data_IF_362869781086
#
_entry.id   IF_362869781086
#
_cell.length_a   1.000
_cell.length_b   1.000
_cell.length_c   1.000
_cell.angle_alpha   90.00
_cell.angle_beta   90.00
_cell.angle_gamma   90.00
#
_symmetry.space_group_name_H-M   'P 1'
#
loop_
_entity.id
_entity.type
_entity.pdbx_description
1 polymer ?
#
# COMPACT_ATOMS: atom_id res chain seq x y z
N UNK A 1 -5.31 -23.94 0.63
CA UNK A 1 -6.64 -23.88 -0.05
C UNK A 1 -7.96 -23.76 0.45
N UNK A 2 -8.06 -24.21 1.86
CA UNK A 2 -9.30 -24.13 2.44
C UNK A 2 -9.96 -22.99 2.26
N UNK A 3 -9.92 -21.74 2.07
CA UNK A 3 -10.72 -20.56 1.57
C UNK A 3 -10.82 -19.94 0.58
N UNK A 4 -9.25 -20.41 -0.45
CA UNK A 4 -9.17 -19.92 -1.99
C UNK A 4 -10.61 -20.00 -2.59
N UNK A 5 -11.67 -20.95 -2.59
CA UNK A 5 -12.63 -21.78 -3.26
C UNK A 5 -13.76 -20.07 -2.50
N UNK A 6 -13.84 -20.14 -1.13
CA UNK A 6 -14.94 -19.12 -1.15
C UNK A 6 -14.51 -17.63 -1.22
N UNK A 7 -13.39 -17.39 -1.58
CA UNK A 7 -12.69 -16.12 -2.19
C UNK A 7 -13.03 -15.85 -3.35
N UNK A 8 -13.71 -16.35 -4.33
CA UNK A 8 -14.21 -16.60 -5.61
C UNK A 8 -12.41 -16.86 -6.77
N UNK A 9 -11.77 -17.55 -5.99
CA UNK A 9 -10.61 -18.43 -6.46
C UNK A 9 -9.34 -17.96 -6.20
N UNK A 10 -8.28 -17.89 -6.74
CA UNK A 10 -6.85 -17.27 -6.18
C UNK A 10 -7.04 -15.45 -6.08
N UNK A 11 -8.22 -15.12 -7.19
CA UNK A 11 -7.81 -13.45 -7.21
C UNK A 11 -9.63 -13.30 -7.08
N UNK A 12 -9.53 -12.17 -6.28
CA UNK A 12 -11.62 -11.85 -6.23
C UNK A 12 -12.36 -11.26 -7.45
N UNK A 13 -10.95 -10.41 -8.20
CA UNK A 13 -10.89 -9.67 -9.41
C UNK A 13 -10.68 -9.99 -10.46
N UNK A 14 -11.43 -9.71 -11.80
CA UNK A 14 -11.51 -10.46 -12.90
C UNK A 14 -10.06 -9.56 -13.62
N UNK A 15 -10.26 -7.87 -13.56
CA UNK A 15 -8.98 -7.15 -13.46
C UNK A 15 -7.92 -7.51 -13.00
N UNK A 16 -7.66 -7.46 -11.86
CA UNK A 16 -6.27 -8.64 -11.03
C UNK A 16 -5.75 -10.01 -11.76
N UNK A 17 -7.13 -11.17 -12.09
CA UNK A 17 -6.68 -12.10 -12.98
C UNK A 17 -5.73 -12.05 -14.22
N UNK A 18 -6.58 -10.81 -14.95
CA UNK A 18 -6.07 -10.26 -16.25
C UNK A 18 -4.64 -9.40 -16.24
N UNK A 19 -4.53 -9.08 -14.92
CA UNK A 19 -3.03 -8.28 -14.82
C UNK A 19 -1.93 -9.72 -14.56
N UNK A 20 -2.43 -10.33 -13.65
CA UNK A 20 -1.49 -11.48 -13.34
C UNK A 20 -0.72 -12.52 -14.80
N UNK A 21 -2.53 -12.60 -15.89
CA UNK A 21 -1.76 -12.97 -16.39
C UNK A 21 -0.40 -12.70 -17.56
N UNK A 22 -0.98 -11.45 -17.50
CA UNK A 22 -0.23 -10.63 -18.26
C UNK A 22 1.08 -10.23 -17.96
N UNK A 23 1.30 -10.27 -16.67
CA UNK A 23 2.43 -9.75 -16.15
C UNK A 23 3.70 -11.45 -15.91
N UNK A 24 2.94 -12.66 -16.10
CA UNK A 24 3.72 -13.89 -16.40
C UNK A 24 3.83 -14.31 -15.13
N UNK A 25 5.21 -14.99 -14.65
CA UNK A 25 5.50 -15.73 -13.53
C UNK A 25 5.94 -14.68 -12.39
N UNK A 26 4.52 -14.08 -11.41
CA UNK A 26 4.99 -13.20 -10.31
C UNK A 26 4.44 -13.65 -8.92
N UNK A 27 5.13 -13.48 -8.27
CA UNK A 27 4.71 -14.19 -6.56
C UNK A 27 3.74 -13.01 -6.30
N UNK A 28 2.46 -13.15 -6.57
CA UNK A 28 1.30 -12.43 -5.88
C UNK A 28 0.43 -13.09 -4.96
N UNK A 29 -0.34 -12.23 -4.25
CA UNK A 29 -0.89 -12.59 -2.89
C UNK A 29 -1.51 -11.66 -2.52
N UNK A 30 -3.47 -12.28 -2.86
CA UNK A 30 -4.36 -11.06 -2.68
C UNK A 30 -4.63 -11.06 -0.93
N UNK A 31 -4.64 -9.07 -0.59
CA UNK A 31 -4.80 -9.16 0.88
C UNK A 31 -6.57 -9.03 1.41
N UNK A 32 -6.87 -10.07 2.23
CA UNK A 32 -7.72 -10.55 2.61
C UNK A 32 -9.00 -11.11 1.67
N UNK A 33 -10.29 -10.48 1.45
CA UNK A 33 -11.52 -10.66 0.42
C UNK A 33 -10.72 -9.63 -0.93
N UNK A 34 -10.04 -9.33 -1.25
CA UNK A 34 -9.62 -8.47 -2.64
C UNK A 34 -10.35 -6.61 -2.79
N UNK A 35 -10.33 -6.33 -3.56
CA UNK A 35 -9.69 -6.59 -4.47
C UNK A 35 -8.13 -6.27 -4.44
N UNK A 36 -7.65 -6.12 -3.61
CA UNK A 36 -6.02 -4.92 -3.38
C UNK A 36 -5.17 -6.57 -3.28
N UNK A 37 -4.01 -6.53 -3.99
CA UNK A 37 -2.62 -7.61 -4.53
C UNK A 37 -1.27 -7.27 -3.70
N UNK A 38 -0.80 -7.81 -3.47
CA UNK A 38 0.91 -7.54 -2.77
C UNK A 38 1.53 -8.63 -3.72
N UNK A 39 2.78 -7.88 -4.25
CA UNK A 39 3.89 -8.41 -4.91
C UNK A 39 4.89 -8.46 -4.96
N UNK A 40 5.67 -9.52 -4.25
CA UNK A 40 7.29 -9.10 -3.10
C UNK A 40 8.30 -8.75 -4.28
N UNK A 41 9.07 -8.10 -4.18
CA UNK A 41 10.08 -7.43 -4.96
C UNK A 41 11.59 -7.95 -4.89
N UNK A 42 13.06 -8.04 -5.26
CA UNK A 42 14.04 -8.53 -4.32
C UNK A 42 14.40 -7.07 -4.23
N UNK A 43 13.78 -5.84 -5.02
CA UNK A 43 14.64 -4.36 -4.60
C UNK A 43 13.96 -3.15 -5.30
N UNK A 44 14.03 -2.19 -4.92
CA UNK A 44 13.51 -1.19 -5.42
C UNK A 44 13.71 -0.48 -6.58
N UNK A 45 14.23 -1.18 -7.71
CA UNK A 45 13.84 -0.70 -9.57
C UNK A 45 13.28 -2.23 -9.67
N UNK A 46 13.35 -3.35 -9.17
CA UNK A 46 12.45 -4.35 -9.50
C UNK A 46 10.95 -3.56 -9.17
N UNK A 47 10.77 -3.23 -8.23
CA UNK A 47 9.44 -2.37 -7.78
C UNK A 47 9.20 -1.49 -8.73
N UNK A 48 9.66 -0.94 -9.07
CA UNK A 48 9.64 0.62 -9.79
C UNK A 48 9.65 0.19 -11.35
N UNK A 49 10.07 -1.49 -11.68
CA UNK A 49 9.74 -1.75 -13.00
C UNK A 49 8.69 -2.21 -12.77
N UNK A 50 8.14 -3.27 -12.21
CA UNK A 50 7.06 -3.98 -12.02
C UNK A 50 5.70 -2.68 -11.90
N UNK A 51 5.73 -1.66 -11.07
CA UNK A 51 4.67 -0.32 -11.04
C UNK A 51 4.46 0.24 -12.24
N UNK A 52 5.85 0.50 -12.99
CA UNK A 52 5.34 0.96 -14.23
C UNK A 52 4.98 -0.25 -15.47
N UNK A 53 5.03 -1.48 -15.52
CA UNK A 53 4.57 -2.61 -16.24
C UNK A 53 2.53 -2.54 -15.74
N UNK A 54 2.45 -2.44 -13.88
CA UNK A 54 0.98 -2.23 -13.64
C UNK A 54 0.13 -0.89 -14.50
N UNK A 55 1.28 0.70 -14.43
CA UNK A 55 0.57 1.62 -14.56
C UNK A 55 0.40 1.91 -16.41
N UNK A 56 1.49 0.59 -16.80
CA UNK A 56 0.97 0.54 -18.70
C UNK A 56 -0.13 -0.76 -18.86
N UNK A 57 -0.82 -1.47 -17.95
CA UNK A 57 -0.87 -2.17 -18.63
C UNK A 57 -3.04 -1.88 -19.06
N UNK A 58 -3.66 -2.87 -19.71
CA UNK A 58 -4.96 -2.47 -20.31
C UNK A 58 -6.35 -2.40 -19.94
N UNK A 59 -6.14 -2.30 -18.32
CA UNK A 59 -6.60 -1.83 -16.87
C UNK A 59 -6.36 -0.73 -16.06
N UNK A 60 -5.27 0.29 -16.79
CA UNK A 60 -4.60 1.20 -15.67
C UNK A 60 -5.24 2.29 -15.28
N UNK A 61 -6.82 2.43 -15.95
CA UNK A 61 -7.24 3.54 -15.69
C UNK A 61 -8.33 3.29 -14.18
N UNK A 62 -8.14 1.88 -13.98
CA UNK A 62 -8.45 1.66 -12.68
C UNK A 62 -7.63 0.48 -11.50
N UNK A 63 -6.73 0.78 -11.67
CA UNK A 63 -5.63 0.37 -11.37
C UNK A 63 -4.95 1.26 -10.24
N UNK A 64 -4.50 1.38 -9.42
CA UNK A 64 -3.49 1.94 -8.60
C UNK A 64 -2.30 0.67 -8.35
N UNK A 65 -1.56 1.57 -7.98
CA UNK A 65 -0.06 0.66 -7.75
C UNK A 65 0.68 1.89 -6.55
N UNK A 66 1.36 1.05 -5.48
CA UNK A 66 2.60 1.95 -4.14
C UNK A 66 3.34 1.13 -4.38
N UNK A 67 4.31 1.59 -4.21
CA UNK A 67 5.51 1.14 -3.21
C UNK A 67 5.76 0.61 -1.86
N UNK A 68 5.65 0.10 -1.21
CA UNK A 68 5.63 0.20 0.21
C UNK A 68 6.67 -0.86 0.94
N UNK A 69 7.56 -0.74 1.43
CA UNK A 69 8.28 -0.97 2.59
C UNK A 69 7.78 -1.91 3.88
N UNK A 70 8.21 -3.14 4.47
CA UNK A 70 7.57 -3.37 5.48
C UNK A 70 7.86 -2.84 6.66
N UNK A 71 6.27 -2.94 7.56
CA UNK A 71 6.73 -1.87 8.60
C UNK A 71 6.51 -3.13 9.68
N UNK A 72 7.88 -2.91 10.74
CA UNK A 72 7.87 -3.84 11.55
C UNK A 72 7.74 -3.37 13.17
N UNK A 73 6.89 -2.47 12.69
CA UNK A 73 6.32 -1.59 14.16
C UNK A 73 4.58 -1.30 13.93
N UNK A 74 4.13 -1.42 15.26
CA UNK A 74 2.36 -1.53 15.43
C UNK A 74 2.35 0.20 15.20
N UNK A 75 0.98 0.83 15.73
CA UNK A 75 0.32 2.35 15.82
C UNK A 75 1.54 2.95 16.71
N UNK A 76 2.07 3.81 16.21
CA UNK A 76 2.88 4.83 16.95
C UNK A 76 1.89 6.14 18.01
N UNK A 77 1.91 6.18 18.59
CA UNK A 77 0.87 7.22 19.31
C UNK A 77 2.32 8.75 19.04
N UNK A 78 1.90 9.78 18.37
CA UNK A 78 2.62 11.23 18.60
C UNK A 78 1.57 12.26 19.50
N UNK A 79 2.58 13.15 20.10
CA UNK A 79 1.81 13.87 20.70
C UNK A 79 2.41 15.08 20.06
N UNK A 80 1.26 15.75 19.40
CA UNK A 80 1.67 17.09 19.27
C UNK A 80 1.77 18.20 20.36
N UNK A 81 2.55 18.90 20.48
CA UNK A 81 2.79 19.26 21.93
C UNK A 81 1.96 20.89 21.47
N UNK A 82 1.22 21.25 22.37
CA UNK A 82 0.22 22.50 21.72
C UNK A 82 1.06 23.54 21.68
N UNK A 83 0.66 24.90 21.13
CA UNK A 83 2.16 26.05 20.95
C UNK A 83 1.96 26.45 22.04
N UNK A 84 3.31 26.47 23.16
CA UNK A 84 3.42 27.15 23.95
C UNK A 84 2.50 28.68 24.16
N UNK A 85 2.08 28.57 24.98
CA UNK A 85 1.59 30.45 25.18
C UNK A 85 2.64 30.74 26.29
N UNK A 86 3.42 31.83 25.56
CA UNK A 86 3.85 32.46 26.53
C UNK A 86 3.06 33.05 27.41
N UNK A 87 2.97 32.65 28.33
CA UNK A 87 2.07 33.31 29.56
C UNK A 87 3.28 34.34 30.45
N UNK A 88 2.91 35.02 29.90
CA UNK A 88 3.70 36.34 31.24
C UNK A 88 5.13 36.82 30.76
N UNK A 89 5.24 37.87 30.60
CA UNK A 89 5.95 39.21 30.64
C UNK A 89 5.23 40.44 30.35
N UNK A 90 4.37 41.23 31.10
CA UNK A 90 5.03 42.42 31.38
C UNK A 90 4.06 42.79 32.58
N UNK A 91 3.75 42.71 33.90
CA UNK A 91 3.58 43.32 35.23
C UNK A 91 4.69 43.71 35.91
N UNK A 92 5.85 44.65 35.26
CA UNK A 92 5.97 45.61 36.38
C UNK A 92 6.93 46.60 35.99
N UNK A 93 6.54 47.83 35.64
CA UNK A 93 7.74 49.15 35.78
C UNK A 93 7.09 50.28 35.54
N UNK A 94 6.37 50.84 36.74
CA UNK A 94 6.90 51.93 36.99
C UNK A 94 6.06 53.09 36.90
#
# INVERSE_FOLDING_TARGET
EYYATAQGGIFSSQVIRDLISDLGPVAAVQSSWGPSIAMLTADQAEAAALKQRVLNHRHAEVLSAVIARGLNSGATVKTDAPPQLHDGQDRRRT
#
